data_IF_662892985580
#
_entry.id   IF_662892985580
#
_cell.length_a   1.000
_cell.length_b   1.000
_cell.length_c   1.000
_cell.angle_alpha   90.00
_cell.angle_beta   90.00
_cell.angle_gamma   90.00
#
_symmetry.space_group_name_H-M   'P 1'
#
loop_
_entity.id
_entity.type
_entity.pdbx_description
1 polymer ?
#
# COMPACT_ATOMS: atom_id res chain seq x y z
N UNK A 1 10.73 -14.58 -2.20
CA UNK A 1 10.89 -13.00 -2.00
C UNK A 1 12.07 -12.52 -3.11
N UNK A 2 11.67 -11.84 -3.80
CA UNK A 2 11.90 -11.03 -4.75
C UNK A 2 12.59 -9.97 -4.27
N UNK A 3 13.89 -9.91 -4.22
CA UNK A 3 14.60 -8.58 -3.57
C UNK A 3 14.96 -7.17 -4.87
N UNK A 4 15.06 -7.99 -6.08
CA UNK A 4 15.03 -6.86 -7.18
C UNK A 4 14.03 -7.21 -8.23
N UNK A 5 13.22 -6.56 -9.02
CA UNK A 5 12.73 -6.35 -10.57
C UNK A 5 13.30 -7.17 -11.29
N UNK A 6 14.44 -7.86 -11.75
CA UNK A 6 15.39 -8.37 -12.24
C UNK A 6 15.10 -9.76 -12.37
N UNK A 7 14.94 -10.00 -10.87
CA UNK A 7 14.80 -11.34 -10.16
C UNK A 7 13.88 -11.65 -10.62
N UNK A 8 12.45 -11.05 -10.26
CA UNK A 8 10.75 -11.20 -10.91
C UNK A 8 10.72 -11.52 -12.18
N UNK A 9 11.36 -10.85 -13.28
CA UNK A 9 11.17 -10.68 -14.88
C UNK A 9 12.17 -12.40 -15.05
N UNK A 10 13.77 -12.20 -14.29
CA UNK A 10 13.86 -13.76 -14.84
C UNK A 10 12.93 -15.40 -14.68
N UNK A 11 12.37 -14.87 -13.47
CA UNK A 11 11.81 -16.12 -13.37
C UNK A 11 9.98 -16.06 -13.95
N UNK A 12 9.28 -15.30 -13.85
CA UNK A 12 8.61 -14.92 -15.33
C UNK A 12 8.75 -14.98 -16.74
N UNK A 13 9.72 -15.95 -17.06
CA UNK A 13 9.88 -15.79 -18.27
C UNK A 13 8.67 -15.66 -19.26
N UNK A 14 7.81 -16.21 -18.82
CA UNK A 14 6.32 -16.27 -20.14
C UNK A 14 5.35 -15.06 -19.83
N UNK A 15 5.81 -14.34 -19.13
CA UNK A 15 4.89 -12.95 -18.68
C UNK A 15 5.87 -11.45 -18.98
N UNK A 16 5.49 -10.56 -19.71
CA UNK A 16 6.12 -9.35 -19.52
C UNK A 16 5.34 -8.65 -18.62
N UNK A 17 6.45 -8.17 -17.74
CA UNK A 17 6.18 -7.51 -16.63
C UNK A 17 5.75 -5.78 -16.80
N UNK A 18 4.55 -5.46 -17.45
CA UNK A 18 3.79 -4.41 -17.39
C UNK A 18 3.91 -3.06 -16.31
N UNK A 19 3.89 -3.30 -14.93
CA UNK A 19 4.49 -2.97 -13.89
C UNK A 19 4.49 -3.57 -12.64
N UNK A 20 5.45 -3.13 -11.75
CA UNK A 20 5.99 -3.40 -10.58
C UNK A 20 6.36 -2.26 -9.63
N UNK A 21 5.88 -2.46 -8.26
CA UNK A 21 6.33 -1.61 -7.55
C UNK A 21 6.55 -2.36 -5.68
N UNK A 22 7.17 -2.04 -5.05
CA UNK A 22 7.09 -2.62 -3.66
C UNK A 22 5.61 -1.80 -2.82
N UNK A 23 5.28 -3.30 -1.99
CA UNK A 23 3.87 -3.03 -1.28
C UNK A 23 4.08 -2.57 0.09
N UNK A 24 3.18 -3.76 0.76
CA UNK A 24 3.48 -3.97 2.42
C UNK A 24 4.86 -3.83 2.95
N UNK A 25 4.77 -3.62 4.07
CA UNK A 25 6.11 -4.14 4.96
C UNK A 25 6.25 -4.85 5.38
N UNK A 26 7.70 -5.30 5.44
CA UNK A 26 8.17 -6.60 6.05
C UNK A 26 9.31 -6.54 7.27
N UNK A 27 9.52 -7.51 7.89
CA UNK A 27 10.42 -7.75 8.78
C UNK A 27 12.18 -7.93 8.20
N UNK A 28 13.47 -7.58 8.29
CA UNK A 28 14.72 -8.11 8.40
C UNK A 28 14.49 -9.08 7.82
N UNK A 29 14.01 -10.34 7.92
CA UNK A 29 13.67 -11.48 7.38
C UNK A 29 13.02 -11.82 6.05
N UNK A 30 12.24 -10.38 5.69
CA UNK A 30 11.10 -10.56 4.76
C UNK A 30 9.66 -11.23 4.88
N UNK A 31 9.37 -11.37 5.89
CA UNK A 31 8.24 -11.76 6.34
C UNK A 31 7.06 -10.61 6.45
N UNK A 32 5.91 -10.51 6.08
CA UNK A 32 5.03 -9.41 5.87
C UNK A 32 5.05 -9.45 7.40
N UNK A 33 4.85 -7.77 7.61
CA UNK A 33 4.32 -7.29 8.91
C UNK A 33 3.29 -8.00 9.35
N UNK A 34 2.18 -7.91 8.19
CA UNK A 34 0.37 -7.91 8.51
C UNK A 34 0.38 -8.79 7.76
N UNK A 35 -0.86 -8.93 7.26
CA UNK A 35 -1.92 -9.77 6.22
C UNK A 35 -1.13 -9.87 4.86
N UNK A 36 -1.21 -11.33 4.36
CA UNK A 36 -0.74 -11.35 3.04
C UNK A 36 -1.10 -12.36 2.67
N UNK A 37 -2.08 -12.41 1.67
CA UNK A 37 -2.52 -13.59 0.99
C UNK A 37 -2.59 -13.38 -0.59
N UNK A 38 -1.86 -14.26 -0.83
CA UNK A 38 -1.58 -14.73 -2.33
C UNK A 38 -2.32 -15.71 -3.30
N UNK A 39 -3.02 -15.73 -4.34
CA UNK A 39 -3.66 -16.78 -4.69
C UNK A 39 -4.90 -17.24 -4.16
N UNK A 40 -5.67 -16.75 -3.32
CA UNK A 40 -6.36 -16.68 -2.57
C UNK A 40 -6.03 -17.72 -1.04
N UNK A 41 -4.79 -18.11 -1.20
CA UNK A 41 -4.19 -18.32 0.24
C UNK A 41 -3.60 -17.79 1.10
N UNK A 42 -4.24 -17.42 2.67
CA UNK A 42 -3.25 -16.05 3.32
C UNK A 42 -2.01 -16.91 3.89
N UNK A 43 -1.07 -16.35 4.24
CA UNK A 43 0.49 -17.09 4.18
C UNK A 43 0.04 -16.20 5.59
N UNK A 44 -0.16 -14.99 5.95
CA UNK A 44 0.13 -14.37 7.38
C UNK A 44 -0.74 -13.78 7.82
N UNK A 45 -1.19 -13.89 8.93
CA UNK A 45 -3.00 -13.30 9.36
C UNK A 45 -2.36 -12.13 9.74
N UNK A 46 -3.68 -11.15 9.43
CA UNK A 46 -4.31 -10.01 9.93
C UNK A 46 -3.78 -9.50 11.19
N UNK A 47 -2.48 -8.38 11.05
CA UNK A 47 -1.94 -8.44 12.05
C UNK A 47 -2.87 -6.58 13.11
N UNK A 48 -3.84 -7.00 14.12
CA UNK A 48 -4.29 -6.27 14.56
C UNK A 48 -3.71 -5.63 15.87
N UNK A 49 -2.50 -5.43 16.10
CA UNK A 49 -1.78 -4.82 17.13
C UNK A 49 -1.67 -3.59 16.78
N UNK A 50 -1.45 -2.78 17.93
CA UNK A 50 -1.30 -1.12 17.97
C UNK A 50 -0.32 -0.86 19.02
N UNK A 51 -0.06 0.95 19.33
CA UNK A 51 1.01 0.95 20.09
C UNK A 51 2.76 0.78 19.83
N UNK A 52 2.85 0.02 18.54
CA UNK A 52 4.41 -0.04 18.52
C UNK A 52 4.63 1.11 17.48
N UNK A 53 6.55 1.09 17.36
CA UNK A 53 7.17 2.00 16.39
C UNK A 53 6.64 1.18 15.09
N UNK A 54 6.88 2.57 14.13
CA UNK A 54 6.77 2.61 12.92
C UNK A 54 5.71 3.30 12.23
N UNK A 55 5.51 3.17 11.08
CA UNK A 55 4.78 4.07 10.02
C UNK A 55 3.74 2.54 9.76
N UNK A 56 3.52 1.34 9.73
CA UNK A 56 2.61 0.18 9.87
C UNK A 56 1.92 0.68 10.95
N UNK A 57 2.18 0.97 12.45
CA UNK A 57 1.39 1.09 13.60
C UNK A 57 0.50 2.27 13.43
N UNK A 58 0.89 3.07 12.88
CA UNK A 58 0.43 4.47 13.03
C UNK A 58 -0.96 4.57 12.66
N UNK A 59 -2.34 4.64 13.44
CA UNK A 59 -3.78 4.07 12.91
C UNK A 59 -4.44 5.21 12.60
N UNK A 60 -5.35 5.26 11.85
CA UNK A 60 -5.91 3.79 11.67
C UNK A 60 -4.99 3.29 10.04
N UNK A 61 -4.36 1.49 10.31
CA UNK A 61 -3.36 1.47 9.53
C UNK A 61 -4.90 0.39 8.50
N UNK A 62 -4.35 0.16 7.70
CA UNK A 62 -5.16 -0.89 6.41
C UNK A 62 -5.04 -1.72 5.91
N UNK A 63 -5.66 -2.55 4.92
CA UNK A 63 -5.59 -3.47 3.88
C UNK A 63 -5.28 -3.17 2.47
N UNK A 64 -5.36 -2.87 1.66
CA UNK A 64 -5.64 -3.17 -0.27
C UNK A 64 -5.54 -4.77 -0.16
N UNK A 65 -6.85 -5.07 -1.09
CA UNK A 65 -7.07 -6.21 -1.45
C UNK A 65 -8.13 -6.67 -2.46
N UNK A 66 -7.59 -7.22 -3.04
CA UNK A 66 -8.44 -7.48 -4.87
C UNK A 66 -8.76 -8.89 -5.18
N UNK A 67 -9.63 -9.14 -5.86
CA UNK A 67 -10.23 -10.37 -6.61
C UNK A 67 -10.14 -10.16 -7.80
N UNK A 68 -10.69 -11.10 -8.98
CA UNK A 68 -11.02 -11.20 -10.11
C UNK A 68 -12.07 -10.10 -10.72
N UNK A 69 -13.22 -9.91 -9.56
CA UNK A 69 -13.92 -8.68 -9.97
C UNK A 69 -13.77 -7.33 -9.10
N UNK A 70 -13.22 -7.27 -8.04
CA UNK A 70 -13.03 -5.91 -7.30
C UNK A 70 -11.73 -5.67 -6.60
N UNK A 71 -11.19 -4.41 -6.36
CA UNK A 71 -11.01 -4.42 -5.47
C UNK A 71 -11.08 -3.41 -4.31
N UNK A 72 -10.31 -3.65 -2.89
CA UNK A 72 -10.44 -2.68 -2.09
C UNK A 72 -9.63 -2.28 -1.14
N UNK A 73 -10.11 -1.00 -0.86
CA UNK A 73 -8.73 -0.26 0.73
C UNK A 73 -9.71 -0.30 1.48
N UNK A 74 -9.55 -1.02 2.97
CA UNK A 74 -10.27 -0.31 4.05
C UNK A 74 -9.20 -0.56 5.02
N UNK A 75 -9.86 0.05 6.82
CA UNK A 75 -9.16 -0.14 8.06
C UNK A 75 -8.83 -1.76 8.12
N UNK A 76 -7.96 -1.70 8.53
CA UNK A 76 -7.89 -3.05 9.57
C UNK A 76 -8.95 -3.50 9.95
N UNK A 77 -9.67 -3.08 11.01
CA UNK A 77 -10.85 -3.01 11.34
C UNK A 77 -12.13 -2.97 10.46
N UNK A 78 -12.31 -2.45 9.82
CA UNK A 78 -13.24 -2.44 8.25
C UNK A 78 -12.83 -4.14 7.63
N UNK A 79 -11.63 -4.08 7.58
CA UNK A 79 -11.48 -5.35 6.75
C UNK A 79 -11.56 -6.54 7.44
N UNK A 80 -11.41 -6.60 8.97
CA UNK A 80 -12.26 -7.81 9.61
C UNK A 80 -13.45 -7.54 9.60
N UNK A 81 -14.10 -7.00 9.88
CA UNK A 81 -15.29 -6.99 9.42
C UNK A 81 -16.40 -7.55 8.42
N UNK A 82 -15.59 -7.29 7.15
CA UNK A 82 -15.89 -7.55 5.72
C UNK A 82 -15.46 -9.20 5.57
N UNK A 83 -16.98 -9.44 4.25
CA UNK A 83 -16.74 -10.97 4.08
C UNK A 83 -15.96 -10.83 2.57
N UNK A 84 -15.16 -10.09 2.49
CA UNK A 84 -14.51 -9.82 1.33
C UNK A 84 -13.66 -10.95 1.35
N UNK A 85 -13.75 -11.69 -0.09
CA UNK A 85 -12.61 -12.80 -0.76
C UNK A 85 -11.69 -12.66 -1.51
N UNK A 86 -10.83 -12.23 -1.05
CA UNK A 86 -9.52 -11.78 -1.35
C UNK A 86 -8.37 -12.45 -2.54
N UNK A 87 -8.27 -12.18 -3.03
CA UNK A 87 -7.18 -13.25 -4.47
C UNK A 87 -6.34 -12.75 -3.64
N UNK A 88 -5.69 -11.29 -3.72
CA UNK A 88 -4.69 -10.68 -3.57
C UNK A 88 -4.82 -9.93 -2.18
N UNK A 89 -3.96 -9.64 -0.97
CA UNK A 89 -3.79 -9.07 -0.29
C UNK A 89 -2.79 -8.59 0.23
N UNK A 90 -2.65 -6.85 0.87
CA UNK A 90 -1.08 -7.05 1.66
C UNK A 90 -1.99 -6.15 2.79
N UNK A 91 -1.67 -5.77 4.01
CA UNK A 91 -1.90 -4.86 5.16
C UNK A 91 -0.15 -4.12 5.51
N UNK A 92 -0.49 -2.90 5.27
CA UNK A 92 0.14 -1.48 5.70
C UNK A 92 -0.34 -0.55 6.39
N UNK A 93 0.52 0.65 6.34
CA UNK A 93 -0.17 1.81 7.18
C UNK A 93 0.61 3.01 7.05
N UNK A 94 0.20 4.24 7.45
CA UNK A 94 -1.29 4.35 7.50
C UNK A 94 -2.04 4.51 6.70
N UNK A 95 -3.27 4.59 6.51
CA UNK A 95 -4.03 4.91 6.04
C UNK A 95 -3.81 6.36 5.22
N UNK A 96 -3.69 6.60 4.19
CA UNK A 96 -3.89 8.22 3.38
C UNK A 96 -5.01 9.29 3.67
N UNK A 97 -5.68 8.04 3.08
CA UNK A 97 -7.24 8.86 2.60
C UNK A 97 -8.21 7.95 3.33
N UNK A 98 -9.36 8.46 4.33
CA UNK A 98 -10.79 7.39 4.72
C UNK A 98 -11.22 8.03 4.54
N UNK A 99 -12.66 7.88 3.33
CA UNK A 99 -13.84 8.13 2.80
C UNK A 99 -13.86 9.87 2.29
N UNK A 100 -12.62 9.86 1.52
CA UNK A 100 -12.42 11.19 1.34
C UNK A 100 -11.72 12.05 2.01
N UNK A 101 -11.47 11.98 3.04
CA UNK A 101 -10.79 12.57 4.15
C UNK A 101 -9.36 12.49 4.49
N UNK A 102 -8.35 13.38 4.77
CA UNK A 102 -6.91 13.34 5.15
C UNK A 102 -7.20 12.94 6.31
N UNK A 103 -6.29 11.54 6.79
CA UNK A 103 -6.01 11.17 7.56
C UNK A 103 -5.71 12.09 8.93
N UNK A 104 -6.47 12.39 10.25
CA UNK A 104 -6.24 13.60 11.13
C UNK A 104 -5.42 13.61 12.21
N UNK A 105 -4.11 11.99 11.90
CA UNK A 105 -3.18 12.37 12.40
C UNK A 105 -2.10 13.08 11.93
N UNK A 106 -2.29 13.86 10.40
CA UNK A 106 -0.85 13.87 9.68
C UNK A 106 -1.07 15.53 10.15
N UNK A 107 -0.10 15.85 10.27
CA UNK A 107 0.76 17.29 10.61
C UNK A 107 1.10 18.10 8.88
N UNK A 108 0.22 19.30 8.49
CA UNK A 108 0.62 19.85 7.56
C UNK A 108 2.05 19.94 7.01
N UNK A 109 2.35 20.77 7.97
CA UNK A 109 3.73 21.12 8.01
C UNK A 109 5.06 20.42 8.80
N UNK A 110 4.55 19.25 8.90
CA UNK A 110 5.48 18.40 9.34
C UNK A 110 6.69 18.15 8.39
N UNK A 111 7.81 18.30 9.30
CA UNK A 111 9.80 18.19 8.83
C UNK A 111 10.01 16.82 8.22
N UNK A 112 8.90 15.77 8.71
CA UNK A 112 9.32 14.08 8.40
C UNK A 112 9.17 14.14 6.63
N UNK A 113 10.03 14.78 6.10
CA UNK A 113 10.33 14.37 4.70
C UNK A 113 10.55 12.81 4.16
N UNK A 114 10.16 12.13 3.34
CA UNK A 114 10.70 10.94 2.76
C UNK A 114 9.78 11.11 1.43
N UNK A 115 10.72 10.28 0.21
CA UNK A 115 10.08 9.82 -0.58
C UNK A 115 9.09 8.53 -0.01
N UNK A 116 7.68 8.79 -0.54
CA UNK A 116 6.55 7.98 -0.48
C UNK A 116 6.03 7.00 -1.41
N UNK A 117 5.43 6.20 -1.17
CA UNK A 117 4.75 5.34 -2.10
C UNK A 117 2.83 4.99 -1.50
N UNK A 118 2.05 4.97 -2.06
CA UNK A 118 1.18 4.56 -1.90
C UNK A 118 0.14 3.84 -2.93
N UNK A 119 -0.95 3.89 -2.40
CA UNK A 119 -2.09 3.30 -3.42
C UNK A 119 -3.37 3.92 -2.87
N UNK A 120 -4.34 4.36 -3.85
CA UNK A 120 -5.41 4.87 -3.88
C UNK A 120 -6.55 3.66 -4.43
N UNK A 121 -8.25 4.00 -4.44
CA UNK A 121 -9.30 3.68 -5.03
C UNK A 121 -9.98 4.77 -5.47
N UNK A 122 -10.47 4.56 -6.73
CA UNK A 122 -11.90 5.21 -7.34
C UNK A 122 -12.14 4.11 -8.25
N UNK A 123 -13.79 4.05 -8.26
CA UNK A 123 -14.48 3.65 -9.19
C UNK A 123 -13.48 1.91 -9.18
N UNK A 124 -13.45 1.50 -8.59
CA UNK A 124 -12.36 -0.31 -8.51
C UNK A 124 -11.60 -0.27 -9.22
N UNK A 125 -11.02 0.99 -9.67
CA UNK A 125 -9.63 1.18 -9.92
C UNK A 125 -8.51 1.78 -8.49
N UNK A 126 -6.91 0.42 -8.80
CA UNK A 126 -5.93 0.97 -8.18
C UNK A 126 -5.16 2.00 -8.68
N UNK A 127 -5.03 3.01 -8.17
CA UNK A 127 -3.79 4.33 -8.20
C UNK A 127 -2.66 4.04 -7.58
N UNK A 128 -1.29 3.82 -8.40
CA UNK A 128 -0.22 3.43 -7.49
C UNK A 128 0.56 4.37 -7.61
N UNK A 129 1.00 5.31 -6.37
CA UNK A 129 1.87 6.74 -6.65
C UNK A 129 2.91 6.63 -5.89
N UNK A 130 4.35 6.94 -6.38
CA UNK A 130 5.58 7.55 -6.24
C UNK A 130 6.02 8.85 -5.98
N UNK A 131 5.98 9.27 -4.96
CA UNK A 131 7.04 10.92 -5.19
C UNK A 131 7.79 10.61 -5.56
N UNK A 132 8.21 11.26 -6.37
CA UNK A 132 9.69 12.10 -6.97
C UNK A 132 10.52 12.38 -5.63
N UNK A 133 10.12 13.36 -4.99
CA UNK A 133 11.23 13.74 -4.21
C UNK A 133 10.48 13.58 -2.46
N UNK A 134 11.53 14.16 -1.67
CA UNK A 134 10.87 14.01 0.01
C UNK A 134 9.18 15.11 -0.10
N UNK A 135 8.42 14.39 0.57
CA UNK A 135 7.29 14.70 1.15
C UNK A 135 6.84 14.26 2.13
N UNK A 136 5.85 15.22 3.33
CA UNK A 136 5.56 14.92 4.33
C UNK A 136 4.10 14.04 4.28
N UNK A 137 3.81 13.10 5.09
CA UNK A 137 2.53 12.31 5.11
C UNK A 137 0.92 13.20 4.35
N UNK A 138 0.91 14.62 5.00
CA UNK A 138 -0.10 15.50 4.54
C UNK A 138 -0.09 15.92 2.82
N UNK A 139 0.80 16.37 2.79
CA UNK A 139 0.91 16.61 0.93
C UNK A 139 1.18 15.50 0.55
N UNK A 140 1.40 13.71 0.71
CA UNK A 140 1.34 12.95 -0.06
C UNK A 140 0.06 12.53 -0.19
N UNK A 141 -0.85 12.31 1.44
CA UNK A 141 -2.31 12.25 1.27
C UNK A 141 -3.08 12.72 0.34
N UNK A 142 -2.91 14.28 0.05
CA UNK A 142 -3.42 15.64 -0.17
C UNK A 142 -3.03 14.98 -2.19
N UNK A 143 -2.29 14.65 -2.13
CA UNK A 143 -2.35 14.14 -3.83
C UNK A 143 -3.33 13.10 -4.15
N UNK A 144 -3.49 11.87 -3.28
CA UNK A 144 -4.85 11.41 -3.42
C UNK A 144 -6.34 11.78 -3.16
N UNK A 145 -6.09 12.81 -2.37
CA UNK A 145 -7.37 13.46 -2.21
C UNK A 145 -8.11 14.48 -3.35
N UNK A 146 -6.71 15.59 -3.96
CA UNK A 146 -6.84 16.61 -4.74
C UNK A 146 -6.76 15.96 -6.19
N UNK A 147 -6.15 15.66 -6.40
CA UNK A 147 -5.13 15.40 -7.75
C UNK A 147 -6.02 13.98 -8.74
N UNK A 148 -6.17 12.72 -7.65
CA UNK A 148 -6.89 11.43 -7.72
C UNK A 148 -8.27 11.44 -7.71
N UNK A 149 -8.21 12.05 -6.46
CA UNK A 149 -10.25 12.52 -5.74
C UNK A 149 -10.15 10.81 -5.63
N UNK A 150 -9.60 10.41 -5.12
CA UNK A 150 -9.80 8.73 -4.37
C UNK A 150 -10.39 9.04 -2.94
N UNK A 151 -11.38 8.03 -2.92
CA UNK A 151 -11.93 7.96 -1.53
C UNK A 151 -11.18 7.50 -0.39
N UNK A 152 -10.56 5.98 -0.61
CA UNK A 152 -9.59 5.59 0.07
C UNK A 152 -8.22 5.57 -0.39
N UNK A 153 -6.91 5.80 0.09
CA UNK A 153 -5.52 5.43 0.39
C UNK A 153 -5.03 4.89 1.33
N UNK A 154 -3.89 4.20 0.72
CA UNK A 154 -3.35 3.38 1.95
C UNK A 154 -1.85 3.59 1.41
N UNK A 155 -0.93 4.33 2.62
CA UNK A 155 0.50 4.37 2.49
C UNK A 155 0.76 2.49 2.22
N UNK A 156 2.19 2.41 1.48
CA UNK A 156 3.05 1.22 1.26
C UNK A 156 3.97 2.01 1.87
N UNK A 157 5.19 0.95 1.76
CA UNK A 157 6.54 0.89 2.08
C UNK A 157 7.29 1.77 1.72
N UNK A 158 7.48 3.24 1.63
CA UNK A 158 7.96 4.16 1.14
C UNK A 158 9.69 4.26 1.21
N UNK A 159 9.96 4.00 2.51
CA UNK A 159 11.77 4.44 2.56
C UNK A 159 12.43 3.36 1.84
N UNK A 160 11.71 2.25 0.44
CA UNK A 160 12.25 1.56 -0.04
C UNK A 160 12.00 1.68 -1.22
N UNK A 161 11.06 3.19 -1.14
CA UNK A 161 10.59 3.40 -2.89
C UNK A 161 10.99 2.63 -3.84
N UNK A 162 10.42 2.00 -4.67
CA UNK A 162 10.94 1.67 -5.95
C UNK A 162 9.66 1.51 -7.13
N UNK A 163 9.34 1.70 -8.26
CA UNK A 163 8.95 1.09 -8.95
C UNK A 163 9.54 0.57 -10.45
N UNK A 164 9.15 0.10 -11.13
CA UNK A 164 9.45 -0.66 -12.69
C UNK A 164 8.47 -0.47 -13.31
N UNK A 165 8.48 0.56 -14.39
CA UNK A 165 7.45 0.74 -15.78
C UNK A 165 8.27 0.75 -16.77
N UNK A 166 8.51 -0.14 -17.60
CA UNK A 166 9.04 -0.67 -18.63
C UNK A 166 9.15 0.36 -19.84
N UNK A 167 7.97 0.92 -19.78
CA UNK A 167 7.63 2.21 -21.13
C UNK A 167 8.05 3.73 -20.46
N UNK A 168 8.37 3.66 -19.07
CA UNK A 168 8.93 5.24 -18.72
C UNK A 168 9.95 5.36 -18.98
N UNK A 169 11.09 5.83 -19.96
CA UNK A 169 11.92 6.58 -19.82
C UNK A 169 12.72 7.20 -19.26
#
# INVERSE_FOLDING_TARGET
IYKKFAAVQKERKKCQISFAMNAGMYHPNFAPVGLYIEQGKQQIELNQQKNKFGNFFMQPNGVVAWNNKQAVIKTTEQYLKSNFKARYATQSGPMLLINGEINSIFVKNSDSLKVRNGVGIKNNQLYFVISRGKINFYNFADIFKSQLKTDQALYLDGSISSAFIPQAK
#
